data_IF_588259463104
#
_entry.id   IF_588259463104
#
_cell.length_a   1.000
_cell.length_b   1.000
_cell.length_c   1.000
_cell.angle_alpha   90.00
_cell.angle_beta   90.00
_cell.angle_gamma   90.00
#
_symmetry.space_group_name_H-M   'P 1'
#
loop_
_entity.id
_entity.type
_entity.pdbx_description
1 polymer ?
#
# COMPACT_ATOMS: atom_id res chain seq x y z
N UNK A 1 -22.79 3.55 -34.63
CA UNK A 1 -22.38 4.62 -34.12
C UNK A 1 -21.20 5.10 -33.79
N UNK A 2 -20.45 5.48 -34.48
CA UNK A 2 -18.61 4.91 -34.38
C UNK A 2 -18.46 5.53 -33.32
N UNK A 3 -17.22 5.54 -32.44
CA UNK A 3 -16.34 5.65 -31.68
C UNK A 3 -15.28 6.69 -32.09
N UNK A 4 -15.24 7.82 -32.41
CA UNK A 4 -14.83 9.23 -32.55
C UNK A 4 -13.19 8.33 -32.50
N UNK A 5 -12.40 7.50 -33.57
CA UNK A 5 -10.75 7.12 -32.77
C UNK A 5 -10.50 8.39 -32.13
N UNK A 6 -10.07 9.75 -33.27
CA UNK A 6 -9.37 10.92 -32.95
C UNK A 6 -9.91 11.75 -31.59
N UNK A 7 -10.89 11.62 -30.94
CA UNK A 7 -11.60 12.33 -29.43
C UNK A 7 -10.92 11.34 -28.54
N UNK A 8 -11.21 9.72 -28.61
CA UNK A 8 -10.49 9.06 -27.25
C UNK A 8 -9.52 7.94 -27.44
N UNK A 9 -9.45 7.53 -28.55
CA UNK A 9 -8.02 6.62 -28.72
C UNK A 9 -6.90 7.07 -29.02
N UNK A 10 -6.98 8.27 -29.66
CA UNK A 10 -5.96 9.11 -30.15
C UNK A 10 -5.20 9.52 -28.80
N UNK A 11 -5.40 10.69 -28.00
CA UNK A 11 -4.91 11.00 -26.83
C UNK A 11 -4.34 10.26 -25.59
N UNK A 12 -5.03 9.02 -25.86
CA UNK A 12 -4.56 7.96 -24.88
C UNK A 12 -3.39 7.25 -25.32
N UNK A 13 -3.12 6.94 -27.14
CA UNK A 13 -2.31 6.30 -27.38
C UNK A 13 -1.28 7.18 -27.47
N UNK A 14 -1.05 8.64 -27.94
CA UNK A 14 -0.19 10.07 -27.46
C UNK A 14 0.69 9.63 -26.41
N UNK A 15 -0.40 10.03 -25.37
CA UNK A 15 0.14 9.75 -24.14
C UNK A 15 1.02 8.37 -24.10
N UNK A 16 0.08 7.26 -24.19
CA UNK A 16 1.28 5.67 -23.29
C UNK A 16 2.69 5.29 -25.17
N UNK A 17 2.47 5.98 -26.60
CA UNK A 17 3.67 6.23 -27.28
C UNK A 17 4.38 7.10 -26.64
N UNK A 18 4.51 8.04 -26.02
CA UNK A 18 5.23 9.00 -26.00
C UNK A 18 6.32 8.78 -24.73
N UNK A 19 5.99 7.60 -24.11
CA UNK A 19 6.51 7.44 -22.60
C UNK A 19 6.55 6.09 -22.46
N UNK A 20 6.29 5.00 -24.00
CA UNK A 20 6.60 3.27 -22.98
C UNK A 20 7.24 3.06 -24.22
N UNK A 21 8.33 2.22 -24.26
CA UNK A 21 7.98 1.21 -25.75
C UNK A 21 7.28 0.54 -25.75
N UNK A 22 7.17 0.27 -27.82
CA UNK A 22 6.06 -0.60 -28.36
C UNK A 22 4.98 -1.51 -27.53
N UNK A 23 6.06 -1.99 -26.94
CA UNK A 23 5.83 -3.76 -26.67
C UNK A 23 5.21 -3.39 -24.61
N UNK A 24 5.28 -2.59 -24.23
CA UNK A 24 4.76 -2.06 -23.15
C UNK A 24 3.15 -1.15 -23.47
N UNK A 25 3.12 -0.85 -24.48
CA UNK A 25 1.95 -0.28 -25.00
C UNK A 25 1.13 -1.32 -25.63
N UNK A 26 1.21 -2.23 -25.72
CA UNK A 26 0.34 -3.18 -26.25
C UNK A 26 0.18 -3.86 -25.29
N UNK A 27 0.54 -4.04 -24.24
CA UNK A 27 0.09 -5.02 -22.84
C UNK A 27 -0.90 -3.73 -21.74
N UNK A 28 -0.35 -2.67 -21.80
CA UNK A 28 -1.52 -1.57 -21.49
C UNK A 28 -3.04 -1.55 -21.86
N UNK A 29 -2.53 -1.78 -23.56
CA UNK A 29 -4.27 -1.85 -23.91
C UNK A 29 -4.98 -2.90 -23.86
N UNK A 30 -4.47 -3.90 -23.71
CA UNK A 30 -4.92 -5.28 -23.55
C UNK A 30 -5.33 -5.54 -22.19
N UNK A 31 -4.60 -5.33 -21.16
CA UNK A 31 -5.54 -4.41 -19.65
C UNK A 31 -6.52 -3.52 -20.10
N UNK A 32 -6.78 -2.91 -20.81
CA UNK A 32 -8.06 -1.93 -20.93
C UNK A 32 -9.14 -2.23 -20.72
N UNK A 33 -10.18 -2.15 -19.47
CA UNK A 33 -11.33 -1.95 -19.96
C UNK A 33 -12.66 -0.53 -20.22
N UNK A 34 -12.61 -0.75 -21.14
CA UNK A 34 -13.92 -0.01 -21.42
C UNK A 34 -15.06 -0.14 -21.09
N UNK A 35 -15.93 0.60 -20.40
CA UNK A 35 -16.92 1.34 -19.34
C UNK A 35 -17.77 1.96 -20.24
N UNK A 36 -18.08 1.65 -21.96
CA UNK A 36 -18.89 2.17 -22.29
C UNK A 36 -18.50 3.68 -22.79
N UNK A 37 -19.66 4.04 -23.84
CA UNK A 37 -19.22 5.35 -24.53
C UNK A 37 -19.17 6.40 -24.17
N UNK A 38 -19.66 7.07 -22.99
CA UNK A 38 -19.76 7.83 -21.99
C UNK A 38 -18.28 8.22 -21.22
N UNK A 39 -17.63 6.60 -20.84
CA UNK A 39 -16.56 6.85 -20.40
C UNK A 39 -15.26 7.13 -21.11
N UNK A 40 -15.68 6.46 -22.36
CA UNK A 40 -14.77 7.24 -23.26
C UNK A 40 -14.42 8.62 -23.62
N UNK A 41 -15.87 9.56 -23.37
CA UNK A 41 -15.93 10.78 -23.34
C UNK A 41 -15.35 11.33 -22.49
N UNK A 42 -15.42 10.68 -21.58
CA UNK A 42 -14.69 11.71 -20.15
C UNK A 42 -12.97 11.77 -20.28
N UNK A 43 -12.25 10.35 -20.76
CA UNK A 43 -11.10 10.05 -20.74
C UNK A 43 -10.05 11.22 -21.12
N UNK A 44 -10.28 11.81 -22.49
CA UNK A 44 -9.67 12.68 -23.16
C UNK A 44 -9.44 14.05 -22.36
N UNK A 45 -10.52 14.67 -21.59
CA UNK A 45 -10.83 15.58 -20.92
C UNK A 45 -10.21 15.19 -19.42
N UNK A 46 -10.04 14.18 -18.78
CA UNK A 46 -9.43 13.61 -17.79
C UNK A 46 -7.92 13.44 -17.52
N UNK A 47 -7.33 12.95 -18.44
CA UNK A 47 -5.72 13.17 -18.92
C UNK A 47 -5.27 14.54 -19.05
N UNK A 48 -6.27 15.86 -19.92
CA UNK A 48 -5.95 16.88 -19.83
C UNK A 48 -5.99 17.56 -18.52
N UNK A 49 -7.20 17.12 -17.79
CA UNK A 49 -7.05 17.89 -16.16
C UNK A 49 -5.58 17.64 -15.52
N UNK A 50 -4.95 15.97 -15.52
CA UNK A 50 -3.75 15.40 -14.89
C UNK A 50 -2.89 16.36 -15.86
N UNK A 51 -2.59 17.24 -17.04
CA UNK A 51 -1.62 17.72 -17.55
C UNK A 51 -1.24 18.92 -17.41
N UNK A 52 -2.31 19.96 -17.21
CA UNK A 52 -2.74 21.34 -16.97
C UNK A 52 -2.56 21.51 -15.29
N UNK A 53 -2.25 20.74 -14.26
CA UNK A 53 -2.26 20.91 -13.27
C UNK A 53 -0.68 20.09 -13.20
N UNK A 54 -0.31 19.86 -13.77
CA UNK A 54 1.22 19.57 -13.88
C UNK A 54 1.74 17.73 -13.04
N UNK A 55 0.75 17.53 -13.75
CA UNK A 55 1.23 15.63 -13.19
C UNK A 55 1.75 15.29 -14.43
N UNK A 56 3.25 14.54 -14.26
CA UNK A 56 4.38 13.99 -15.27
C UNK A 56 3.57 12.88 -15.81
N UNK A 57 3.97 12.69 -17.51
CA UNK A 57 3.49 11.73 -18.29
C UNK A 57 3.41 10.49 -17.86
N UNK A 58 4.90 10.45 -16.89
CA UNK A 58 4.62 8.51 -16.52
C UNK A 58 4.16 7.89 -15.00
N UNK A 59 3.87 9.37 -14.36
CA UNK A 59 2.76 9.30 -13.64
C UNK A 59 1.15 8.78 -14.19
N UNK A 60 1.19 9.67 -15.83
CA UNK A 60 -0.45 9.23 -16.06
C UNK A 60 -0.54 7.94 -16.68
N UNK A 61 0.68 7.90 -17.36
CA UNK A 61 0.77 6.38 -17.79
C UNK A 61 0.66 5.16 -17.07
N UNK A 62 1.10 5.57 -15.67
CA UNK A 62 1.37 4.39 -14.26
C UNK A 62 -0.41 4.17 -14.21
N UNK A 63 -1.18 5.53 -14.01
CA UNK A 63 -2.52 5.27 -14.17
C UNK A 63 -3.22 4.76 -14.80
N UNK A 64 -3.29 5.05 -16.14
CA UNK A 64 -3.36 3.86 -17.56
C UNK A 64 -3.21 2.62 -17.44
N UNK A 65 -1.96 2.42 -17.32
CA UNK A 65 -1.51 0.65 -16.97
C UNK A 65 -1.70 -0.25 -15.67
N UNK A 66 -2.28 0.50 -14.93
CA UNK A 66 -2.60 -0.50 -13.36
C UNK A 66 -4.16 -0.36 -14.00
N UNK A 67 -4.24 -1.80 -14.04
CA UNK A 67 -5.47 -2.28 -14.15
C UNK A 67 -7.00 -2.14 -13.58
N UNK A 68 -6.51 -1.71 -12.38
CA UNK A 68 -8.11 -0.99 -11.81
C UNK A 68 -7.82 0.47 -11.31
N UNK A 69 -6.71 1.23 -12.05
CA UNK A 69 -6.67 2.45 -11.79
C UNK A 69 -7.25 3.08 -12.84
N UNK A 70 -7.48 2.48 -14.10
CA UNK A 70 -8.11 3.21 -15.39
C UNK A 70 -8.72 3.72 -15.55
N UNK A 71 -10.08 2.79 -14.65
CA UNK A 71 -11.15 3.22 -14.27
C UNK A 71 -11.56 4.26 -14.11
N UNK A 72 -10.70 5.10 -13.22
CA UNK A 72 -10.84 6.67 -12.36
C UNK A 72 -10.62 7.62 -13.76
N UNK A 73 -9.84 7.63 -14.88
CA UNK A 73 -9.83 8.17 -15.97
C UNK A 73 -11.10 8.07 -16.62
N UNK A 74 -12.11 7.19 -16.29
CA UNK A 74 -13.72 7.02 -16.87
C UNK A 74 -14.62 7.79 -16.15
N UNK A 75 -14.15 8.15 -15.27
CA UNK A 75 -15.16 9.16 -14.37
C UNK A 75 -15.76 10.65 -15.03
N UNK A 76 -17.28 10.55 -14.53
CA UNK A 76 -17.34 12.15 -14.95
C UNK A 76 -16.21 12.90 -14.88
N UNK A 77 -16.05 13.73 -15.94
CA UNK A 77 -14.90 14.85 -15.86
C UNK A 77 -14.93 15.69 -14.52
N UNK A 78 -16.25 16.28 -13.88
CA UNK A 78 -16.06 17.21 -13.44
C UNK A 78 -16.09 16.56 -11.73
N UNK A 79 -16.57 15.45 -11.96
CA UNK A 79 -16.31 15.13 -10.46
C UNK A 79 -14.62 14.38 -10.15
N UNK A 80 -14.22 13.80 -11.67
CA UNK A 80 -12.60 14.05 -11.33
C UNK A 80 -11.91 15.25 -10.88
N UNK A 81 -12.49 16.13 -12.00
CA UNK A 81 -11.52 17.88 -11.34
C UNK A 81 -11.87 17.78 -9.84
N UNK A 82 -12.97 17.87 -8.95
CA UNK A 82 -13.15 18.06 -7.66
C UNK A 82 -12.38 16.72 -6.84
N UNK A 83 -11.96 15.43 -7.31
CA UNK A 83 -11.22 14.95 -6.99
C UNK A 83 -9.68 14.83 -6.94
N UNK A 84 -9.28 15.96 -8.05
CA UNK A 84 -8.13 16.44 -8.40
C UNK A 84 -7.57 17.79 -7.45
N UNK A 85 -8.72 18.45 -7.12
CA UNK A 85 -8.87 19.64 -6.49
C UNK A 85 -8.48 19.04 -5.16
N UNK A 86 -9.17 18.35 -4.44
CA UNK A 86 -8.97 17.91 -3.16
C UNK A 86 -7.96 17.20 -2.98
N UNK A 87 -7.04 16.53 -3.77
CA UNK A 87 -6.00 15.81 -3.46
C UNK A 87 -4.87 16.60 -3.65
N UNK A 88 -5.00 17.92 -4.27
CA UNK A 88 -4.23 18.79 -4.07
C UNK A 88 -4.22 20.01 -3.10
N UNK A 89 -5.51 20.44 -2.41
CA UNK A 89 -5.37 21.02 -1.19
C UNK A 89 -4.93 20.22 0.04
N UNK A 90 -5.30 18.72 -0.34
CA UNK A 90 -4.61 17.86 1.45
C UNK A 90 -3.02 17.78 1.21
N UNK A 91 -2.54 18.79 0.32
CA UNK A 91 -0.87 18.85 0.34
C UNK A 91 -0.11 18.09 -0.74
N UNK A 92 -0.50 16.75 -1.13
CA UNK A 92 0.24 15.69 -2.43
C UNK A 92 0.91 16.74 -3.37
N UNK A 93 1.92 16.41 -3.41
CA UNK A 93 3.00 16.83 -4.70
C UNK A 93 2.62 15.94 -5.79
N UNK A 94 2.30 16.88 -7.03
CA UNK A 94 1.81 15.99 -8.34
C UNK A 94 2.76 15.33 -8.89
N UNK A 95 3.98 15.52 -8.69
CA UNK A 95 5.44 14.87 -9.12
C UNK A 95 5.60 13.67 -8.54
N UNK A 96 4.69 13.38 -7.31
CA UNK A 96 5.23 11.92 -6.98
C UNK A 96 4.00 10.85 -7.13
N UNK A 97 4.02 9.71 -7.04
CA UNK A 97 3.84 8.75 -7.08
C UNK A 97 2.37 8.68 -6.19
N UNK A 98 2.86 9.30 -4.71
CA UNK A 98 1.54 9.41 -3.59
C UNK A 98 0.37 10.31 -4.19
N UNK A 99 0.27 11.23 -5.04
CA UNK A 99 -0.37 11.97 -5.81
C UNK A 99 -1.55 11.02 -6.38
N UNK A 100 -0.96 10.07 -7.75
CA UNK A 100 -1.58 9.49 -8.02
C UNK A 100 -2.89 8.24 -7.32
N UNK A 101 -1.83 7.60 -6.50
CA UNK A 101 -2.27 6.77 -5.11
C UNK A 101 -3.40 7.23 -4.26
N UNK A 102 -3.40 8.53 -4.08
CA UNK A 102 -4.36 9.36 -3.53
C UNK A 102 -5.39 10.17 -4.13
N UNK A 103 -5.38 9.90 -5.82
CA UNK A 103 -6.98 10.46 -6.21
C UNK A 103 -7.25 9.33 -6.51
N UNK A 104 -6.28 8.18 -6.67
CA UNK A 104 -7.23 6.63 -6.79
C UNK A 104 -7.70 6.54 -5.99
N UNK A 105 -7.47 6.78 -4.29
CA UNK A 105 -8.71 6.51 -2.75
C UNK A 105 -9.68 7.23 -3.15
N UNK A 106 -9.31 8.30 -3.43
CA UNK A 106 -10.76 9.81 -3.13
C UNK A 106 -11.34 9.40 -4.24
N UNK A 107 -11.18 9.02 -5.64
CA UNK A 107 -11.90 8.69 -6.34
C UNK A 107 -13.07 7.05 -6.07
N UNK A 108 -12.50 5.82 -5.70
CA UNK A 108 -12.87 4.96 -4.90
C UNK A 108 -13.62 4.83 -4.27
N UNK A 109 -13.35 5.57 -3.02
CA UNK A 109 -13.86 5.99 -1.75
C UNK A 109 -15.24 6.89 -1.72
N UNK A 110 -16.46 6.53 -1.66
CA UNK A 110 -17.61 7.26 -0.94
C UNK A 110 -17.15 7.44 0.60
N UNK A 111 -17.75 8.87 1.22
CA UNK A 111 -17.64 8.92 1.93
C UNK A 111 -17.81 8.43 3.17
N UNK A 112 -19.13 7.18 3.22
CA UNK A 112 -19.14 6.34 3.84
C UNK A 112 -18.07 5.43 4.57
N UNK A 113 -17.41 4.99 3.41
CA UNK A 113 -16.26 4.03 2.85
C UNK A 113 -14.91 4.56 3.57
N UNK A 114 -14.53 6.05 3.11
CA UNK A 114 -14.04 6.49 4.06
C UNK A 114 -13.83 7.07 5.91
N UNK A 115 -15.83 7.04 6.12
CA UNK A 115 -15.54 7.75 7.65
C UNK A 115 -15.57 5.87 8.06
N UNK A 116 -16.10 4.93 7.73
CA UNK A 116 -15.51 3.48 8.30
C UNK A 116 -14.10 2.96 8.14
N UNK A 117 -13.41 3.20 7.63
CA UNK A 117 -12.17 3.31 7.19
C UNK A 117 -11.37 3.93 8.37
N UNK A 118 -11.80 5.27 8.64
CA UNK A 118 -11.42 6.00 9.84
C UNK A 118 -11.95 5.42 11.09
N UNK A 119 -12.96 5.22 11.54
CA UNK A 119 -13.86 4.03 12.62
C UNK A 119 -12.52 2.88 12.72
N UNK A 120 -12.36 2.37 11.63
CA UNK A 120 -11.35 1.04 11.76
C UNK A 120 -10.22 1.49 12.21
N UNK A 121 -9.53 2.30 12.00
CA UNK A 121 -8.24 2.80 12.73
C UNK A 121 -7.92 3.10 13.91
N UNK A 122 -9.36 4.11 14.45
CA UNK A 122 -9.62 5.09 15.39
C UNK A 122 -9.52 3.62 16.23
N UNK A 123 -9.78 2.34 15.81
CA UNK A 123 -10.26 1.06 16.84
C UNK A 123 -9.32 0.58 17.57
N UNK A 124 -7.82 0.50 16.87
CA UNK A 124 -6.50 0.53 17.25
C UNK A 124 -5.82 1.36 17.79
N UNK A 125 -6.72 2.57 18.10
CA UNK A 125 -5.93 3.69 18.88
C UNK A 125 -5.28 4.89 18.23
N UNK A 126 -5.20 4.95 16.92
CA UNK A 126 -5.01 5.69 15.77
C UNK A 126 -5.84 7.13 15.90
N UNK A 127 -5.14 8.24 15.87
CA UNK A 127 -5.74 9.39 16.04
C UNK A 127 -6.08 9.83 14.58
N UNK A 128 -6.81 10.87 14.23
CA UNK A 128 -7.28 11.40 13.46
C UNK A 128 -6.21 12.00 12.74
N UNK A 129 -5.15 12.47 13.45
CA UNK A 129 -4.20 13.53 12.44
C UNK A 129 -2.98 12.46 12.15
N UNK A 130 -3.05 10.90 13.12
CA UNK A 130 -2.21 9.32 12.75
C UNK A 130 -2.70 9.10 11.28
N UNK A 131 -3.88 8.76 11.38
CA UNK A 131 -4.64 8.57 10.05
C UNK A 131 -4.26 9.20 9.11
N UNK A 132 -4.89 10.81 9.11
CA UNK A 132 -3.92 11.70 8.00
C UNK A 132 -2.65 11.67 7.53
N UNK A 133 -1.94 11.66 8.49
CA UNK A 133 -0.45 11.21 8.35
C UNK A 133 -0.42 10.11 7.64
N UNK A 134 -0.71 9.09 8.15
CA UNK A 134 -0.70 7.70 7.29
C UNK A 134 -1.52 7.51 6.10
N UNK A 135 -2.28 8.59 5.46
CA UNK A 135 -2.89 8.56 4.12
C UNK A 135 -1.82 9.35 3.78
N UNK A 136 -1.10 10.26 3.75
CA UNK A 136 -0.62 11.25 3.00
C UNK A 136 1.26 10.24 2.74
N UNK A 137 1.13 9.85 3.73
CA UNK A 137 2.86 8.33 3.58
C UNK A 137 2.45 7.40 2.71
N UNK A 138 1.21 6.94 2.87
CA UNK A 138 0.94 5.72 1.82
C UNK A 138 -0.73 5.73 1.56
N UNK A 139 -1.14 6.87 0.60
CA UNK A 139 -2.05 6.64 0.52
C UNK A 139 -3.42 5.32 0.27
N UNK A 140 -2.63 4.19 -0.23
CA UNK A 140 -3.22 3.01 -0.50
C UNK A 140 -4.02 2.08 0.80
N UNK A 141 -3.13 2.24 1.76
CA UNK A 141 -3.60 1.60 3.13
C UNK A 141 -5.15 2.11 3.36
N UNK A 142 -6.19 2.93 3.28
CA UNK A 142 -7.12 3.00 3.11
C UNK A 142 -7.93 2.07 2.28
N UNK A 143 -7.66 1.43 1.08
CA UNK A 143 -8.03 0.62 0.32
C UNK A 143 -8.01 -1.17 0.67
N UNK A 144 -7.00 -1.04 1.58
CA UNK A 144 -6.85 -2.44 2.20
C UNK A 144 -8.22 -2.97 2.80
N UNK A 145 -8.94 -4.30 2.96
CA UNK A 145 -9.35 -5.22 2.95
C UNK A 145 -9.59 -5.20 5.02
N UNK A 146 -10.96 -4.99 5.14
CA UNK A 146 -10.63 -4.30 7.00
C UNK A 146 -9.94 -6.19 7.63
N UNK A 147 -10.43 -7.11 7.53
CA UNK A 147 -9.70 -8.10 8.24
C UNK A 147 -8.16 -8.44 7.96
N UNK A 148 -7.65 -7.87 6.48
CA UNK A 148 -6.17 -7.61 6.67
C UNK A 148 -5.45 -6.68 7.72
N UNK A 149 -6.98 -5.75 7.84
CA UNK A 149 -5.76 -4.19 8.62
C UNK A 149 -5.73 -4.83 10.21
N UNK A 150 -7.32 -5.82 10.24
CA UNK A 150 -7.62 -6.09 11.65
C UNK A 150 -6.31 -7.12 12.25
N UNK A 151 -6.17 -8.21 11.50
CA UNK A 151 -5.11 -8.78 11.43
C UNK A 151 -3.67 -8.65 11.65
N UNK A 152 -3.31 -7.84 10.88
CA UNK A 152 -1.78 -7.05 10.70
C UNK A 152 -1.68 -6.05 12.04
N UNK A 153 -2.51 -5.49 12.11
CA UNK A 153 -3.06 -4.46 13.49
C UNK A 153 -2.63 -5.34 15.26
N UNK A 154 -3.19 -6.30 15.12
CA UNK A 154 -3.62 -7.17 16.22
C UNK A 154 -2.45 -7.74 16.39
N UNK A 155 -1.33 -8.24 15.44
CA UNK A 155 -0.31 -8.97 15.06
C UNK A 155 0.67 -7.84 15.84
N UNK A 156 1.00 -6.53 15.10
CA UNK A 156 1.86 -5.75 15.70
C UNK A 156 1.29 -5.19 17.20
N UNK A 157 0.15 -4.70 17.87
CA UNK A 157 -0.16 -4.28 18.74
C UNK A 157 0.11 -5.24 20.49
N UNK A 158 -0.74 -6.08 19.40
CA UNK A 158 -1.19 -7.83 20.52
C UNK A 158 -0.17 -8.70 21.22
N UNK A 159 0.13 -8.83 19.47
CA UNK A 159 1.86 -10.25 19.99
C UNK A 159 3.12 -9.01 20.01
N UNK A 160 3.41 -8.54 19.22
CA UNK A 160 4.68 -7.71 19.05
C UNK A 160 5.27 -6.32 20.47
N UNK A 161 3.57 -5.85 21.05
CA UNK A 161 3.89 -5.25 22.02
C UNK A 161 4.11 -3.60 21.41
N UNK A 162 4.02 -3.47 20.19
CA UNK A 162 4.33 -2.54 19.49
C UNK A 162 3.27 -1.14 19.62
N UNK A 163 3.76 0.23 19.53
CA UNK A 163 2.74 1.34 19.95
C UNK A 163 1.71 1.53 18.65
N UNK A 164 0.48 1.56 18.62
CA UNK A 164 -0.14 1.81 16.96
C UNK A 164 0.64 3.02 16.46
N UNK A 165 0.92 4.28 17.65
CA UNK A 165 1.34 4.95 16.49
C UNK A 165 2.85 4.44 15.57
N UNK A 166 3.45 3.56 16.18
CA UNK A 166 4.59 3.04 15.56
C UNK A 166 4.07 2.53 14.23
N UNK A 167 2.80 2.16 13.78
CA UNK A 167 2.57 1.41 12.51
C UNK A 167 2.08 2.60 11.63
N UNK A 168 1.06 3.46 12.66
CA UNK A 168 0.76 4.80 12.05
C UNK A 168 2.41 5.62 11.33
N UNK A 169 3.16 5.49 12.18
CA UNK A 169 4.70 6.34 11.25
C UNK A 169 4.90 5.71 10.05
N UNK A 170 5.05 4.15 9.88
CA UNK A 170 5.24 3.38 8.89
C UNK A 170 4.15 2.51 8.25
N UNK A 171 3.08 3.08 7.49
CA UNK A 171 1.81 2.61 7.19
C UNK A 171 1.89 1.59 6.52
N UNK A 172 3.13 1.60 4.94
CA UNK A 172 3.23 0.89 4.53
C UNK A 172 3.16 -0.80 4.72
N UNK A 173 3.67 -0.91 6.14
CA UNK A 173 4.10 -2.46 6.75
C UNK A 173 2.35 -2.88 6.69
N UNK A 174 1.78 -2.08 6.66
CA UNK A 174 0.06 -2.94 5.90
C UNK A 174 -0.21 -3.61 4.15
N UNK A 175 0.91 -2.89 3.88
CA UNK A 175 0.82 -3.58 2.71
C UNK A 175 1.17 -5.02 2.15
N UNK A 176 2.27 -5.41 3.53
CA UNK A 176 3.11 -6.33 3.20
C UNK A 176 2.48 -7.71 3.71
N UNK A 177 2.74 -9.11 2.96
CA UNK A 177 2.18 -10.14 3.38
C UNK A 177 2.81 -10.59 5.24
N UNK A 178 1.38 -10.85 5.54
CA UNK A 178 1.97 -11.41 7.22
C UNK A 178 2.61 -12.49 7.52
N UNK A 179 2.05 -12.92 6.72
CA UNK A 179 2.67 -14.86 6.40
C UNK A 179 4.33 -14.95 5.92
N UNK A 180 4.06 -14.18 5.12
CA UNK A 180 5.69 -13.98 4.55
C UNK A 180 6.75 -13.48 4.67
N UNK A 181 6.41 -12.31 5.57
CA UNK A 181 7.41 -10.95 5.74
C UNK A 181 7.29 -10.44 7.07
N UNK A 182 5.82 -10.06 7.36
CA UNK A 182 6.13 -9.71 8.69
C UNK A 182 6.54 -10.52 10.19
N UNK A 183 5.63 -11.47 10.28
CA UNK A 183 5.86 -12.56 10.94
C UNK A 183 7.10 -13.20 11.37
N UNK A 184 7.57 -13.17 10.09
CA UNK A 184 9.31 -14.14 10.13
C UNK A 184 9.94 -12.90 10.22
N UNK A 185 10.18 -11.78 10.05
CA UNK A 185 10.87 -10.79 10.63
C UNK A 185 10.95 -10.27 11.45
N UNK A 186 10.06 -10.26 12.41
CA UNK A 186 9.34 -9.47 13.61
C UNK A 186 9.94 -10.52 14.41
N UNK A 187 9.46 -11.65 14.70
CA UNK A 187 9.52 -12.62 14.96
C UNK A 187 11.44 -12.82 15.50
N UNK A 188 12.07 -13.38 14.34
CA UNK A 188 13.65 -13.19 14.44
C UNK A 188 14.31 -11.89 15.23
N UNK A 189 13.73 -10.72 15.22
CA UNK A 189 14.17 -9.54 15.70
C UNK A 189 13.55 -9.89 17.16
N UNK A 190 12.51 -9.92 17.57
CA UNK A 190 11.98 -10.53 18.97
C UNK A 190 13.18 -11.29 19.54
N UNK A 191 13.21 -12.51 18.78
CA UNK A 191 14.01 -13.41 19.95
C UNK A 191 15.52 -12.82 19.63
N UNK A 192 16.10 -12.18 18.92
CA UNK A 192 17.29 -11.12 19.23
C UNK A 192 17.64 -10.23 19.93
N UNK A 193 16.24 -9.49 20.38
CA UNK A 193 16.22 -8.70 21.54
C UNK A 193 15.93 -9.65 22.51
N UNK A 194 15.17 -10.30 22.58
CA UNK A 194 14.84 -11.05 24.24
C UNK A 194 16.01 -12.03 24.55
N UNK A 195 16.91 -12.50 24.06
CA UNK A 195 18.43 -13.00 23.76
C UNK A 195 19.53 -12.13 24.40
N UNK A 196 19.13 -10.78 23.96
CA UNK A 196 19.78 -9.75 24.59
C UNK A 196 21.22 -9.86 23.10
N UNK A 197 20.97 -10.65 22.16
CA UNK A 197 22.07 -10.61 21.15
C UNK A 197 21.83 -9.16 20.48
N UNK A 198 20.77 -8.79 20.30
CA UNK A 198 20.72 -7.48 19.98
C UNK A 198 20.33 -6.15 21.37
N UNK A 199 21.09 -5.27 21.03
CA UNK A 199 20.77 -4.26 22.69
C UNK A 199 19.60 -3.20 22.69
N UNK A 200 18.94 -2.88 21.21
CA UNK A 200 18.57 -2.10 20.96
C UNK A 200 17.04 -2.32 20.19
N UNK A 201 15.73 -1.73 20.34
CA UNK A 201 14.30 -1.96 19.73
C UNK A 201 15.18 -1.44 18.11
N UNK A 202 14.68 -2.37 17.32
CA UNK A 202 14.59 -1.67 15.58
C UNK A 202 13.76 -1.39 15.19
N UNK A 203 14.28 -0.45 14.70
CA UNK A 203 13.08 0.32 13.86
C UNK A 203 11.70 -0.35 13.10
N UNK A 204 10.76 -0.19 12.82
CA UNK A 204 9.53 -1.50 11.64
C UNK A 204 10.10 -1.21 10.51
N UNK A 205 10.51 0.09 9.96
CA UNK A 205 11.13 0.08 8.90
C UNK A 205 12.11 -0.55 8.54
N UNK A 206 13.24 -0.83 9.34
CA UNK A 206 14.17 -1.19 8.87
C UNK A 206 14.61 -3.05 8.99
N UNK A 207 12.86 -3.40 9.65
CA UNK A 207 12.55 -4.89 10.16
C UNK A 207 12.02 -5.16 8.45
N UNK A 208 11.30 -4.20 7.91
CA UNK A 208 10.30 -4.40 7.12
C UNK A 208 10.38 -3.97 5.99
N UNK A 209 11.01 -3.01 5.40
CA UNK A 209 11.46 -2.19 4.41
C UNK A 209 12.75 -2.50 3.75
N UNK A 210 13.49 -3.49 4.23
CA UNK A 210 14.49 -3.94 3.95
C UNK A 210 14.54 -4.68 3.02
N UNK A 211 15.87 -5.55 1.83
CA UNK A 211 15.66 -6.60 1.03
C UNK A 211 15.56 -7.52 1.76
N UNK A 212 15.26 -8.72 1.51
CA UNK A 212 14.89 -9.85 2.01
C UNK A 212 16.95 -10.90 2.05
N UNK A 213 17.81 -10.14 1.21
CA UNK A 213 19.26 -10.45 1.33
C UNK A 213 19.90 -9.77 2.60
N UNK A 214 19.20 -8.60 2.38
CA UNK A 214 20.18 -7.72 3.72
C UNK A 214 19.69 -8.27 5.29
N UNK A 215 18.06 -8.69 4.96
CA UNK A 215 17.43 -8.77 6.59
C UNK A 215 17.87 -10.17 6.67
N UNK A 216 18.41 -11.50 5.65
CA UNK A 216 18.89 -12.31 5.62
C UNK A 216 20.09 -12.44 6.33
N UNK A 217 21.30 -11.62 5.72
CA UNK A 217 22.86 -11.68 6.21
C UNK A 217 22.42 -10.45 7.39
N UNK A 218 22.17 -9.68 7.90
CA UNK A 218 22.13 -8.77 9.25
C UNK A 218 21.37 -9.26 9.98
N UNK A 219 20.25 -10.37 10.47
CA UNK A 219 19.11 -10.79 11.22
C UNK A 219 19.61 -12.43 11.43
N UNK A 220 19.76 -13.22 10.61
CA UNK A 220 19.71 -14.44 10.44
C UNK A 220 20.73 -14.80 10.73
N UNK A 221 21.86 -14.87 9.28
CA UNK A 221 23.07 -15.28 8.96
C UNK A 221 24.07 -15.17 10.16
N UNK A 222 23.71 -13.27 10.44
CA UNK A 222 24.71 -12.98 11.72
C UNK A 222 24.80 -13.57 13.10
N UNK A 223 23.25 -14.22 12.93
CA UNK A 223 23.31 -15.21 14.52
C UNK A 223 23.21 -16.18 14.47
N UNK A 224 23.95 -17.07 13.46
CA UNK A 224 23.20 -18.39 13.18
C UNK A 224 23.72 -19.55 13.65
N UNK A 225 25.00 -19.01 14.62
CA UNK A 225 25.81 -19.57 15.93
C UNK A 225 25.29 -19.74 16.81
N UNK A 226 24.70 -18.83 17.39
CA UNK A 226 24.02 -17.97 18.39
C UNK A 226 22.65 -19.37 18.29
N UNK A 227 22.03 -18.98 17.06
CA UNK A 227 20.27 -19.64 17.10
C UNK A 227 20.47 -20.06 15.46
N UNK A 228 20.56 -21.50 15.78
CA UNK A 228 21.02 -22.66 14.30
C UNK A 228 19.71 -22.32 13.67
N UNK A 229 18.54 -22.43 14.46
CA UNK A 229 17.11 -22.85 13.60
C UNK A 229 16.48 -21.71 13.39
N UNK A 230 17.32 -20.54 13.11
CA UNK A 230 16.62 -18.75 12.60
C UNK A 230 16.62 -19.24 10.95
N UNK A 231 17.48 -19.86 10.38
CA UNK A 231 17.20 -20.13 8.84
C UNK A 231 16.43 -20.88 8.52
N UNK A 232 16.00 -21.91 8.92
CA UNK A 232 14.82 -22.71 9.03
C UNK A 232 13.91 -21.87 9.60
N UNK A 233 13.35 -21.24 10.36
CA UNK A 233 12.39 -20.38 10.79
C UNK A 233 12.54 -19.50 9.39
N UNK A 234 13.17 -18.77 8.70
CA UNK A 234 12.99 -17.72 7.99
C UNK A 234 12.85 -18.23 6.64
N UNK A 235 13.36 -19.85 6.13
CA UNK A 235 12.74 -20.05 4.90
C UNK A 235 10.79 -21.27 5.28
N UNK A 236 10.61 -20.36 6.38
CA UNK A 236 9.05 -21.32 6.95
C UNK A 236 9.51 -22.27 6.72
N UNK A 237 10.29 -23.50 6.87
CA UNK A 237 10.50 -25.07 6.98
C UNK A 237 10.21 -25.07 8.86
N UNK A 238 9.94 -24.59 9.88
CA UNK A 238 10.06 -24.32 10.95
C UNK A 238 8.72 -23.44 11.54
N UNK A 239 7.79 -23.49 12.51
CA UNK A 239 7.22 -22.88 13.30
C UNK A 239 7.92 -21.83 14.34
N UNK A 240 7.29 -20.61 14.55
CA UNK A 240 7.23 -20.17 15.28
C UNK A 240 7.35 -20.58 16.72
N UNK A 241 6.16 -21.54 17.27
CA UNK A 241 6.19 -22.51 18.34
C UNK A 241 7.66 -23.13 18.54
N UNK A 242 8.02 -23.50 17.42
CA UNK A 242 9.31 -24.82 17.39
C UNK A 242 10.33 -24.23 18.17
N UNK A 243 10.74 -22.49 17.58
CA UNK A 243 11.81 -22.17 18.04
C UNK A 243 11.72 -21.57 19.87
N UNK A 244 10.49 -21.96 20.66
CA UNK A 244 11.12 -22.04 22.28
C UNK A 244 10.23 -20.93 22.44
N UNK A 245 10.10 -19.77 21.69
CA UNK A 245 9.19 -18.70 21.66
C UNK A 245 7.48 -18.55 21.54
N UNK A 246 7.16 -19.27 22.60
CA UNK A 246 5.63 -19.14 22.62
C UNK A 246 5.47 -17.07 22.54
N UNK A 247 4.43 -17.13 21.91
CA UNK A 247 4.01 -16.21 22.25
C UNK A 247 2.30 -17.03 23.04
N UNK A 248 2.70 -16.31 24.12
CA UNK A 248 1.39 -16.93 25.45
C UNK A 248 0.42 -16.37 24.10
N UNK A 249 -0.99 -17.28 23.91
CA UNK A 249 -1.84 -16.91 23.29
C UNK A 249 -2.97 -16.22 24.57
N UNK A 250 -2.71 -14.79 24.50
CA UNK A 250 -3.38 -14.25 25.44
C UNK A 250 -5.14 -13.95 25.15
N UNK A 251 -5.24 -14.66 23.95
CA UNK A 251 -6.76 -14.50 23.62
C UNK A 251 -7.65 -15.60 24.03
N UNK A 252 -7.09 -16.63 25.76
CA UNK A 252 -8.07 -17.19 26.37
C UNK A 252 -8.57 -16.61 27.45
N UNK A 253 -8.43 -15.40 28.02
CA UNK A 253 -8.62 -14.98 29.25
C UNK A 253 -9.54 -13.60 28.92
N UNK A 254 -10.39 -13.69 28.02
CA UNK A 254 -11.33 -12.35 27.77
C UNK A 254 -13.10 -13.23 27.51
N UNK A 255 -13.23 -14.60 27.93
CA UNK A 255 -14.79 -14.87 28.43
C UNK A 255 -14.92 -14.95 29.71
N UNK A 256 -15.47 -13.76 30.60
CA UNK A 256 -15.98 -13.82 32.10
C UNK A 256 -16.96 -12.59 31.75
#
# INVERSE_FOLDING_TARGET
MELSLEKSIVPFYDVIKSELRDQKVAKGLSTWRVFGKEALSNFGPNISTLKDVGVPNSSIVYLLVSSHVGTILQQNTETFKENVAKVISMGFNRSLMSFCNALQVISLLSKSRWEEKMKLYKKFGWTEDEILLAFRKSPLVMLLAENNVVTKMSFFVNKMGLQPSDVAQNPEVLKYSLENRIIPRCSITHVLLSKGLIKKKIPLSTILFTTKKYFLNKFVLEYQQEIPQLSSFFEGKMSFAELGLGFEDTSRDKQV
#
